data_IF_387524728142
#
_entry.id   IF_387524728142
#
_cell.length_a   1.000
_cell.length_b   1.000
_cell.length_c   1.000
_cell.angle_alpha   90.00
_cell.angle_beta   90.00
_cell.angle_gamma   90.00
#
_symmetry.space_group_name_H-M   'P 1'
#
loop_
_entity.id
_entity.type
_entity.pdbx_description
1 polymer ?
#
# COMPACT_ATOMS: atom_id res chain seq x y z
N UNK A 1 -20.03 62.05 -1.21
CA UNK A 1 -20.56 61.90 0.25
C UNK A 1 -21.42 60.70 0.31
N UNK A 2 -22.34 60.33 -0.94
CA UNK A 2 -23.30 59.14 -1.00
C UNK A 2 -22.44 57.82 -1.07
N UNK A 3 -21.25 57.85 -2.25
CA UNK A 3 -20.67 56.62 -2.07
C UNK A 3 -19.73 55.99 -0.91
N UNK A 4 -19.54 56.89 -0.22
CA UNK A 4 -18.97 56.43 1.06
C UNK A 4 -20.41 55.39 1.59
N UNK A 5 -21.55 56.49 1.91
CA UNK A 5 -22.57 55.64 2.53
C UNK A 5 -23.06 53.76 1.77
N UNK A 6 -22.73 54.23 0.44
CA UNK A 6 -22.90 53.02 -0.42
C UNK A 6 -21.55 52.19 0.15
N UNK A 7 -20.63 52.37 0.27
CA UNK A 7 -19.77 51.46 0.79
C UNK A 7 -19.70 51.10 1.76
N UNK A 8 -20.17 52.03 3.00
CA UNK A 8 -20.95 50.99 3.91
C UNK A 8 -21.86 50.27 4.34
N UNK A 9 -22.83 50.55 3.43
CA UNK A 9 -23.89 49.79 3.19
C UNK A 9 -23.61 47.97 2.92
N UNK A 10 -22.69 48.08 2.12
CA UNK A 10 -22.21 46.55 1.78
C UNK A 10 -21.41 46.21 2.53
N UNK A 11 -20.53 46.60 2.76
CA UNK A 11 -19.64 46.13 3.95
C UNK A 11 -20.69 45.58 5.43
N UNK A 12 -21.64 46.38 5.59
CA UNK A 12 -22.56 46.22 6.51
C UNK A 12 -23.78 44.82 6.41
N UNK A 13 -23.89 44.66 4.90
CA UNK A 13 -24.58 43.79 4.21
C UNK A 13 -23.98 42.45 4.38
N UNK A 14 -22.38 42.77 3.72
CA UNK A 14 -21.53 41.63 4.01
C UNK A 14 -21.77 40.63 5.43
N UNK A 15 -21.19 41.73 6.76
CA UNK A 15 -21.44 41.05 7.79
C UNK A 15 -22.42 40.35 8.27
N UNK A 16 -23.70 40.56 7.50
CA UNK A 16 -24.82 39.48 7.46
C UNK A 16 -24.85 38.49 6.55
N UNK A 17 -24.15 38.46 5.95
CA UNK A 17 -23.54 37.33 5.23
C UNK A 17 -23.72 35.92 5.76
N UNK A 18 -23.97 34.73 5.61
CA UNK A 18 -23.48 33.29 5.80
C UNK A 18 -22.49 33.14 5.63
N UNK A 19 -21.22 33.02 6.51
CA UNK A 19 -19.77 32.26 6.09
C UNK A 19 -19.62 31.57 4.92
N UNK A 20 -18.91 31.15 4.37
CA UNK A 20 -19.05 30.46 3.23
C UNK A 20 -17.21 29.32 3.53
N UNK A 21 -16.97 29.76 4.80
CA UNK A 21 -15.50 29.29 4.93
C UNK A 21 -16.02 27.57 5.35
N UNK A 22 -15.18 27.07 5.39
CA UNK A 22 -15.05 25.32 5.97
C UNK A 22 -14.79 25.65 7.57
N UNK A 23 -15.37 25.31 8.03
CA UNK A 23 -14.40 24.81 9.64
C UNK A 23 -13.79 23.92 9.92
N UNK A 24 -12.56 23.87 10.24
CA UNK A 24 -11.72 22.98 10.38
C UNK A 24 -10.80 23.39 11.34
N UNK A 25 -10.19 22.24 12.03
CA UNK A 25 -10.81 20.78 12.23
C UNK A 25 -12.62 20.97 12.63
N UNK A 26 -13.34 20.02 12.00
CA UNK A 26 -14.66 19.69 12.22
C UNK A 26 -14.91 18.23 13.21
N UNK A 27 -15.18 18.78 14.26
CA UNK A 27 -15.57 17.32 15.60
C UNK A 27 -16.35 16.39 14.95
N UNK A 28 -17.16 16.80 14.16
CA UNK A 28 -18.27 15.68 13.35
C UNK A 28 -18.34 15.26 12.27
N UNK A 29 -17.08 15.65 11.67
CA UNK A 29 -16.93 15.16 10.00
C UNK A 29 -16.00 15.75 9.54
N UNK A 30 -15.03 14.72 9.00
CA UNK A 30 -13.65 14.18 8.29
C UNK A 30 -13.83 14.76 6.96
N UNK A 31 -13.32 15.66 6.20
CA UNK A 31 -13.19 16.03 4.96
C UNK A 31 -12.76 15.07 3.95
N UNK A 32 -13.96 14.78 3.33
CA UNK A 32 -13.78 13.69 1.96
C UNK A 32 -12.88 13.91 1.31
N UNK A 33 -11.71 12.90 1.43
CA UNK A 33 -10.70 13.23 0.20
C UNK A 33 -10.99 12.59 -0.97
N UNK A 34 -10.43 12.83 -2.21
CA UNK A 34 -10.53 13.08 -3.59
C UNK A 34 -10.12 11.35 -3.82
N UNK A 35 -10.75 10.19 -4.91
CA UNK A 35 -10.20 9.24 -4.79
C UNK A 35 -9.15 9.02 -4.87
N UNK A 36 -8.29 9.98 -5.88
CA UNK A 36 -6.76 9.52 -6.52
C UNK A 36 -5.90 10.21 -5.45
N UNK A 37 -6.82 10.41 -3.79
CA UNK A 37 -5.29 11.15 -2.98
C UNK A 37 -4.59 9.94 -2.65
N UNK A 38 -3.17 10.46 -3.03
CA UNK A 38 -2.66 9.58 -1.83
C UNK A 38 -2.05 10.14 -0.95
N UNK A 39 -2.50 9.37 0.45
CA UNK A 39 -2.12 9.74 1.66
C UNK A 39 -0.48 9.21 2.35
N UNK A 40 -0.66 8.69 3.48
CA UNK A 40 0.26 7.97 3.75
C UNK A 40 0.63 6.16 3.63
N UNK A 41 1.62 5.99 3.69
CA UNK A 41 1.73 4.57 3.15
C UNK A 41 1.07 3.31 4.02
N UNK A 42 0.68 2.57 3.66
CA UNK A 42 0.27 1.86 5.08
C UNK A 42 0.34 0.36 4.23
N UNK A 43 0.48 -0.81 5.28
CA UNK A 43 0.69 -2.03 4.69
C UNK A 43 -0.45 -2.93 5.13
N UNK A 44 -0.79 -3.94 3.25
CA UNK A 44 -2.27 -4.59 3.54
C UNK A 44 -2.23 -5.99 4.27
N UNK A 45 -2.86 -6.38 4.52
CA UNK A 45 -3.54 -7.46 5.00
C UNK A 45 -3.91 -8.67 4.78
N UNK A 46 -3.52 -10.00 4.34
CA UNK A 46 -4.54 -11.08 3.68
C UNK A 46 -5.26 -11.59 4.56
N UNK A 47 -6.43 -11.22 4.45
CA UNK A 47 -7.50 -12.22 5.43
C UNK A 47 -7.58 -13.44 5.27
N UNK A 48 -7.17 -14.34 3.96
CA UNK A 48 -7.37 -15.75 3.95
C UNK A 48 -6.38 -16.36 4.71
N UNK A 49 -5.11 -16.02 5.19
CA UNK A 49 -4.40 -16.64 5.74
C UNK A 49 -3.92 -16.07 7.03
N UNK A 50 -4.57 -14.62 7.06
CA UNK A 50 -4.66 -13.92 8.30
C UNK A 50 -2.80 -13.72 8.95
N UNK A 51 -2.33 -13.29 7.54
CA UNK A 51 -1.04 -12.46 8.09
C UNK A 51 -1.03 -11.17 6.89
N UNK A 52 0.14 -10.46 7.02
CA UNK A 52 0.79 -9.34 6.61
C UNK A 52 1.29 -9.82 4.64
N UNK A 53 0.97 -9.09 3.62
CA UNK A 53 1.07 -9.38 2.74
C UNK A 53 2.92 -9.45 2.27
N UNK A 54 3.63 -8.24 3.29
CA UNK A 54 5.06 -8.01 3.22
C UNK A 54 5.34 -9.21 3.92
N UNK A 55 6.36 -9.89 2.63
CA UNK A 55 7.57 -10.45 3.33
C UNK A 55 8.81 -10.43 3.91
N UNK A 56 8.95 -8.70 3.74
CA UNK A 56 10.26 -8.20 3.94
C UNK A 56 11.04 -8.39 3.08
N UNK A 57 11.05 -8.24 1.86
CA UNK A 57 11.97 -8.09 0.51
C UNK A 57 13.17 -6.91 0.18
N UNK A 58 12.34 -5.61 1.24
CA UNK A 58 13.71 -4.53 1.22
C UNK A 58 13.62 -3.66 -0.10
N UNK A 59 12.85 -3.93 -1.20
CA UNK A 59 12.70 -3.28 -2.13
C UNK A 59 12.19 -2.19 -2.48
N UNK A 60 11.64 -1.54 -1.48
CA UNK A 60 10.73 -0.82 -1.07
C UNK A 60 11.61 0.49 -0.32
N UNK A 61 12.36 -0.32 0.62
CA UNK A 61 13.48 0.31 1.48
C UNK A 61 14.40 1.23 0.29
N UNK A 62 15.12 0.47 -0.45
CA UNK A 62 16.16 0.49 -1.20
C UNK A 62 15.95 1.89 -2.44
N UNK A 63 14.35 1.69 -2.99
CA UNK A 63 14.25 2.67 -3.62
C UNK A 63 13.67 3.77 -3.30
N UNK A 64 13.57 4.05 -1.82
CA UNK A 64 13.10 5.35 -1.38
C UNK A 64 14.08 6.46 -1.47
N UNK A 65 13.67 7.44 -2.03
CA UNK A 65 14.31 8.58 -2.27
C UNK A 65 15.38 9.26 -0.78
N UNK A 66 14.15 9.44 0.19
CA UNK A 66 14.39 10.00 1.69
C UNK A 66 14.78 8.88 2.64
N UNK A 67 14.93 7.38 1.94
CA UNK A 67 15.38 6.57 3.43
C UNK A 67 14.50 6.18 4.24
N UNK A 68 13.27 6.76 4.12
CA UNK A 68 12.66 6.76 5.74
C UNK A 68 11.92 5.64 5.92
N UNK A 69 12.43 4.66 5.91
CA UNK A 69 11.67 3.05 6.25
C UNK A 69 13.01 2.26 6.33
N UNK A 70 12.55 1.45 7.36
CA UNK A 70 13.16 0.26 7.56
C UNK A 70 12.64 -1.11 8.23
N UNK A 71 13.07 -1.97 7.98
CA UNK A 71 12.48 -3.24 7.82
C UNK A 71 13.45 -4.57 8.49
N UNK A 72 13.03 -5.51 9.28
CA UNK A 72 13.51 -6.76 9.00
C UNK A 72 12.75 -7.85 9.01
N UNK A 73 12.71 -8.81 8.36
CA UNK A 73 11.85 -10.22 8.01
C UNK A 73 12.26 -11.29 9.32
N UNK A 74 11.66 -12.51 8.99
CA UNK A 74 11.77 -13.62 10.30
C UNK A 74 11.03 -14.73 9.00
N UNK A 75 11.35 -15.96 9.65
CA UNK A 75 10.69 -17.11 9.07
C UNK A 75 9.31 -17.27 9.53
N UNK A 76 8.89 -17.47 8.58
CA UNK A 76 7.04 -17.55 8.83
C UNK A 76 6.42 -18.96 9.34
N UNK A 77 5.99 -19.05 10.65
CA UNK A 77 5.60 -19.79 11.06
C UNK A 77 4.85 -20.78 10.62
N UNK A 78 3.58 -20.08 9.82
CA UNK A 78 2.30 -20.47 8.91
C UNK A 78 3.09 -21.46 7.54
N UNK A 79 4.46 -20.92 7.31
CA UNK A 79 4.61 -21.76 6.21
C UNK A 79 5.14 -23.14 6.80
N UNK A 80 5.78 -23.36 8.15
CA UNK A 80 6.30 -24.65 8.87
C UNK A 80 5.10 -25.24 9.34
N UNK A 81 3.45 -24.95 8.77
CA UNK A 81 2.97 -25.58 9.73
C UNK A 81 1.50 -25.99 7.77
N UNK A 82 2.40 -25.53 6.88
CA UNK A 82 1.80 -25.76 5.21
C UNK A 82 0.86 -25.19 5.10
N UNK A 83 0.10 -23.74 6.16
CA UNK A 83 -0.77 -23.08 6.43
C UNK A 83 -0.65 -21.80 5.04
N UNK A 84 0.52 -21.68 5.29
CA UNK A 84 0.64 -20.32 4.21
C UNK A 84 2.15 -20.85 3.02
N UNK A 85 1.95 -19.97 1.68
CA UNK A 85 2.84 -20.32 0.91
C UNK A 85 3.95 -19.22 1.15
N UNK A 86 3.77 -18.00 2.24
CA UNK A 86 5.26 -17.39 2.13
C UNK A 86 6.20 -17.99 3.15
N UNK A 87 7.45 -18.13 2.87
CA UNK A 87 8.52 -18.55 3.00
C UNK A 87 9.01 -17.62 4.47
N UNK A 88 9.07 -16.45 4.10
CA UNK A 88 9.07 -15.14 4.78
C UNK A 88 8.37 -14.17 5.20
N UNK A 89 8.01 -13.56 6.28
CA UNK A 89 7.25 -12.93 6.99
C UNK A 89 7.82 -11.63 7.28
N UNK A 90 7.29 -10.01 7.61
CA UNK A 90 7.61 -9.26 7.79
C UNK A 90 7.68 -9.18 9.38
N UNK A 91 8.83 -8.78 10.58
CA UNK A 91 9.31 -9.21 11.52
C UNK A 91 9.07 -7.64 12.30
N UNK A 92 10.06 -6.55 11.98
CA UNK A 92 9.89 -5.43 12.16
C UNK A 92 9.96 -4.66 10.99
N UNK A 93 8.90 -3.23 10.80
CA UNK A 93 8.76 -2.59 9.81
C UNK A 93 8.43 -1.29 10.53
N UNK A 94 9.07 0.09 10.04
CA UNK A 94 9.32 1.82 10.67
C UNK A 94 9.25 2.22 9.54
N UNK A 95 8.76 3.35 9.53
CA UNK A 95 8.46 4.33 8.52
C UNK A 95 8.58 5.70 9.28
N UNK A 96 9.54 6.61 9.15
CA UNK A 96 9.63 7.62 9.64
C UNK A 96 8.45 8.73 8.15
N UNK A 97 7.40 9.18 8.96
CA UNK A 97 6.37 9.86 7.96
C UNK A 97 7.01 11.09 7.95
N UNK A 98 7.33 11.76 9.13
CA UNK A 98 8.42 13.38 8.86
C UNK A 98 8.88 13.70 8.01
N UNK A 99 10.17 12.61 7.36
CA UNK A 99 10.45 12.32 6.10
C UNK A 99 10.10 11.77 4.92
N UNK A 100 8.84 11.09 4.88
CA UNK A 100 8.22 10.78 3.64
C UNK A 100 7.93 12.10 2.82
N UNK A 101 8.08 11.85 1.59
CA UNK A 101 7.49 12.62 0.39
C UNK A 101 5.95 12.06 0.07
N UNK A 102 5.84 11.13 0.21
CA UNK A 102 4.15 10.65 -0.44
C UNK A 102 4.63 10.65 -1.97
N UNK A 103 5.61 10.02 -2.47
CA UNK A 103 6.13 10.13 -3.90
C UNK A 103 5.04 8.83 -4.48
N UNK A 104 4.61 7.61 -3.74
CA UNK A 104 4.24 6.55 -4.02
C UNK A 104 5.10 5.11 -4.82
N UNK A 105 6.84 5.66 -5.05
CA UNK A 105 7.34 4.72 -5.15
C UNK A 105 7.60 3.26 -4.76
N UNK A 106 7.50 3.42 -2.86
CA UNK A 106 7.29 2.44 -2.61
C UNK A 106 5.74 0.96 -2.92
N UNK A 107 4.67 1.70 -3.35
CA UNK A 107 4.07 0.92 -3.77
C UNK A 107 3.95 0.32 -5.53
N UNK A 108 4.91 1.15 -6.02
CA UNK A 108 4.49 0.93 -7.77
C UNK A 108 6.25 -0.16 -8.20
N UNK A 109 6.87 0.28 -6.79
CA UNK A 109 8.49 -1.16 -6.86
C UNK A 109 7.61 -2.11 -6.27
N UNK A 110 6.96 -2.92 -5.11
CA UNK A 110 6.07 -3.77 -4.65
C UNK A 110 5.73 -5.03 -5.32
N UNK A 111 6.41 -5.70 -5.45
CA UNK A 111 5.94 -7.05 -5.82
C UNK A 111 4.63 -8.00 -5.45
N UNK A 112 4.19 -7.62 -4.42
CA UNK A 112 3.30 -8.05 -3.52
C UNK A 112 2.21 -7.96 -3.10
N UNK A 113 1.95 -6.91 -3.25
CA UNK A 113 0.92 -5.71 -3.35
C UNK A 113 0.74 -5.23 -1.54
N UNK A 114 2.15 -5.51 -0.95
CA UNK A 114 1.99 -5.10 0.49
C UNK A 114 2.18 -3.68 1.01
N UNK A 115 2.23 -3.10 0.07
CA UNK A 115 2.07 -1.71 0.88
C UNK A 115 1.10 -0.74 -0.14
N UNK A 116 0.28 -0.09 -0.13
CA UNK A 116 -0.49 0.72 -0.68
C UNK A 116 -0.25 2.58 0.00
N UNK A 117 -0.73 3.73 -0.58
CA UNK A 117 -0.95 4.39 -0.09
C UNK A 117 -2.61 5.07 0.06
N UNK A 118 -2.64 4.63 1.41
CA UNK A 118 -4.13 5.07 2.54
C UNK A 118 -4.88 6.49 1.95
N UNK A 119 -5.74 6.67 2.91
CA UNK A 119 -6.49 7.80 2.30
C UNK A 119 -6.31 8.83 3.66
N UNK A 120 -5.47 8.03 4.22
CA UNK A 120 -4.73 9.28 5.99
C UNK A 120 -4.26 10.31 5.50
N UNK A 121 -4.57 11.16 6.23
CA UNK A 121 -3.76 12.72 5.84
C UNK A 121 -3.28 13.47 7.40
N UNK A 122 -4.34 12.81 8.20
CA UNK A 122 -3.92 13.48 9.04
C UNK A 122 -3.26 12.90 10.74
N UNK A 123 -1.81 13.47 10.62
CA UNK A 123 -0.79 13.13 11.64
C UNK A 123 -0.10 13.92 12.29
N UNK A 124 -0.89 14.85 12.80
CA UNK A 124 -0.52 16.06 13.54
C UNK A 124 0.12 15.36 14.86
N UNK A 125 1.34 15.65 15.36
CA UNK A 125 2.09 15.09 16.77
C UNK A 125 2.27 16.36 17.41
N UNK A 126 2.40 16.11 18.72
CA UNK A 126 2.78 17.30 19.87
C UNK A 126 4.20 16.93 19.88
N UNK A 127 4.93 15.72 19.30
CA UNK A 127 6.14 15.27 19.57
C UNK A 127 7.30 15.33 18.58
N UNK A 128 8.36 16.16 18.28
CA UNK A 128 8.79 15.73 17.25
C UNK A 128 9.33 14.74 16.82
N UNK A 129 9.13 13.41 17.38
CA UNK A 129 9.52 12.34 16.73
C UNK A 129 8.35 11.38 16.48
N UNK A 130 7.31 11.77 17.26
CA UNK A 130 5.76 11.66 16.83
C UNK A 130 5.38 10.93 15.54
N UNK A 131 5.89 11.02 14.43
CA UNK A 131 5.73 10.51 13.24
C UNK A 131 6.18 9.13 12.60
N UNK A 132 7.20 8.82 13.57
CA UNK A 132 7.86 7.28 13.68
C UNK A 132 6.50 6.61 13.71
N UNK A 133 6.33 5.27 12.63
CA UNK A 133 4.99 4.42 12.58
C UNK A 133 5.75 3.02 12.58
N UNK A 134 5.20 2.47 13.46
CA UNK A 134 5.12 0.87 13.93
C UNK A 134 4.75 0.07 12.77
N UNK A 135 5.01 -1.09 12.87
CA UNK A 135 4.27 -2.16 11.78
C UNK A 135 2.64 -2.23 12.31
N UNK A 136 2.60 -2.56 13.99
CA UNK A 136 1.23 -2.55 14.15
C UNK A 136 0.13 -1.50 13.58
N UNK A 137 0.61 -0.04 13.62
CA UNK A 137 0.22 0.78 13.33
C UNK A 137 -0.53 0.95 11.57
N UNK A 138 0.99 0.72 10.87
CA UNK A 138 0.75 0.33 9.16
C UNK A 138 0.15 -0.54 9.10
N UNK A 139 -0.25 -1.68 9.59
CA UNK A 139 -1.13 -2.78 9.30
C UNK A 139 -2.84 -2.39 9.91
N UNK A 140 -3.08 -1.57 10.59
CA UNK A 140 -4.41 -0.93 11.62
C UNK A 140 -4.98 0.10 10.12
N UNK A 141 -3.66 0.71 9.59
CA UNK A 141 -3.84 1.68 8.53
C UNK A 141 -4.34 0.75 6.94
N UNK A 142 -3.83 0.16 7.18
CA UNK A 142 -3.63 -1.15 5.90
C UNK A 142 -4.99 -1.75 5.69
N UNK A 143 -5.67 -2.13 7.04
CA UNK A 143 -6.66 -2.60 7.10
C UNK A 143 -8.14 -1.57 6.84
N UNK A 144 -7.83 -0.54 7.66
CA UNK A 144 -9.43 0.53 7.48
C UNK A 144 -9.11 1.04 5.92
N UNK A 145 -7.73 0.99 5.34
CA UNK A 145 -7.66 1.35 3.69
C UNK A 145 -8.35 0.09 2.66
N UNK A 146 -7.84 -1.07 3.24
CA UNK A 146 -9.17 -1.88 2.23
C UNK A 146 -9.94 -2.53 2.76
N UNK A 147 -10.64 -1.87 3.61
CA UNK A 147 -12.23 -1.47 3.96
C UNK A 147 -12.81 -0.51 3.13
N UNK A 148 -12.30 0.54 3.07
CA UNK A 148 -12.96 1.49 2.88
C UNK A 148 -12.50 1.77 1.09
N UNK A 149 -11.57 1.37 0.33
CA UNK A 149 -10.98 1.47 -0.75
C UNK A 149 -12.29 -0.05 -1.58
N UNK A 150 -12.69 -1.10 -0.82
CA UNK A 150 -12.49 -2.51 -1.17
C UNK A 150 -11.68 -2.91 -2.43
N UNK A 151 -10.46 -2.31 -1.30
CA UNK A 151 -9.38 -3.49 -2.11
C UNK A 151 -8.78 -4.40 -2.78
N UNK A 152 -8.62 -4.74 -3.62
CA UNK A 152 -7.88 -6.20 -3.81
C UNK A 152 -6.59 -6.44 -4.31
N UNK A 153 -5.57 -7.05 -4.23
CA UNK A 153 -4.61 -7.32 -4.34
C UNK A 153 -4.24 -6.93 -6.28
N UNK A 154 -3.38 -6.89 -6.80
CA UNK A 154 -3.44 -6.70 -8.40
C UNK A 154 -3.20 -7.97 -9.35
N UNK A 155 -2.43 -8.78 -8.17
CA UNK A 155 -2.06 -10.34 -8.88
C UNK A 155 -2.46 -11.54 -7.58
N UNK A 156 -3.76 -11.54 -7.44
CA UNK A 156 -4.04 -11.88 -6.56
C UNK A 156 -3.43 -13.70 -6.22
N UNK A 157 -3.34 -14.24 -7.68
CA UNK A 157 -2.97 -15.84 -8.00
C UNK A 157 -1.32 -15.94 -7.36
N UNK A 158 -0.68 -14.88 -7.12
CA UNK A 158 0.53 -14.63 -7.25
C UNK A 158 0.88 -14.36 -5.43
N UNK A 159 0.33 -13.77 -5.11
CA UNK A 159 0.80 -12.65 -3.91
C UNK A 159 -0.43 -13.49 -2.86
N UNK A 160 -1.29 -13.90 -3.06
CA UNK A 160 -2.02 -14.96 -1.77
C UNK A 160 -0.94 -15.72 -1.11
N UNK A 161 -1.59 -16.14 -0.26
CA UNK A 161 -0.72 -16.36 1.21
C UNK A 161 -1.25 -17.95 0.75
N UNK A 162 -2.27 -18.62 0.29
CA UNK A 162 -3.34 -20.15 -0.03
C UNK A 162 -2.25 -20.68 -0.55
N UNK A 163 -1.36 -21.85 0.38
CA UNK A 163 -1.02 -22.77 -0.69
C UNK A 163 -1.81 -23.60 -1.22
N UNK A 164 -1.24 -23.65 -2.75
CA UNK A 164 -1.71 -24.18 -3.92
C UNK A 164 -0.74 -25.58 -3.75
N UNK A 165 -1.84 -26.38 -3.35
CA UNK A 165 -1.64 -28.03 -3.82
C UNK A 165 -0.65 -28.09 -5.33
N UNK A 166 0.26 -28.95 -5.25
CA UNK A 166 1.08 -28.70 -6.70
C UNK A 166 0.23 -29.83 -6.68
N UNK A 167 -0.14 -30.15 -8.15
CA UNK A 167 -0.68 -31.39 -9.17
C UNK A 167 0.65 -31.77 -9.25
N UNK A 168 0.61 -33.02 -9.26
CA UNK A 168 2.13 -33.83 -9.49
C UNK A 168 2.04 -33.16 -10.95
N UNK A 169 2.94 -32.96 -11.66
CA UNK A 169 3.69 -33.03 -12.87
C UNK A 169 3.80 -34.44 -13.47
N UNK A 170 3.02 -34.45 -14.38
CA UNK A 170 3.29 -35.56 -15.47
C UNK A 170 4.50 -35.29 -15.96
N UNK A 171 5.38 -36.56 -15.75
CA UNK A 171 6.58 -36.76 -16.61
C UNK A 171 6.36 -37.28 -17.85
N UNK A 172 5.98 -35.59 -18.55
CA UNK A 172 6.65 -36.48 -19.99
C UNK A 172 7.79 -36.85 -20.33
N UNK A 173 7.95 -38.43 -19.72
CA UNK A 173 8.96 -39.27 -20.30
C UNK A 173 8.32 -40.40 -21.64
N UNK A 174 8.77 -40.48 -22.34
CA UNK A 174 8.65 -41.12 -23.85
C UNK A 174 8.24 -39.93 -24.89
N UNK A 175 9.20 -39.83 -25.64
CA UNK A 175 8.66 -39.89 -26.92
C UNK A 175 10.17 -39.29 -27.73
N UNK A 176 11.14 -40.90 -28.55
CA UNK A 176 10.99 -41.28 -29.59
C UNK A 176 11.97 -41.03 -29.73
N UNK A 177 12.87 -41.88 -30.03
CA UNK A 177 14.52 -42.18 -30.70
C UNK A 177 13.48 -42.40 -32.40
N UNK A 178 14.07 -40.90 -33.33
CA UNK A 178 14.06 -41.24 -34.04
C UNK A 178 15.53 -41.05 -35.33
N UNK A 179 15.66 -42.21 -35.97
CA UNK A 179 16.97 -42.74 -36.60
C UNK A 179 17.57 -41.93 -37.71
N UNK A 180 18.76 -41.69 -37.82
CA UNK A 180 19.39 -40.34 -39.00
C UNK A 180 19.30 -41.43 -40.47
N UNK A 181 18.56 -40.92 -41.07
CA UNK A 181 18.17 -41.27 -42.90
C UNK A 181 19.53 -40.80 -43.22
N UNK A 182 19.99 -41.23 -43.35
CA UNK A 182 21.21 -41.48 -44.32
C UNK A 182 21.08 -40.60 -46.10
N UNK A 183 22.20 -40.60 -46.63
CA UNK A 183 22.81 -39.77 -47.71
C UNK A 183 22.54 -39.66 -48.88
N UNK A 184 22.29 -38.73 -50.03
CA UNK A 184 22.72 -38.92 -51.28
C UNK A 184 21.92 -37.60 -51.89
N UNK A 185 23.04 -36.58 -52.17
CA UNK A 185 24.05 -37.12 -54.02
C UNK A 185 23.30 -36.51 -54.86
N UNK A 186 24.26 -35.20 -55.23
CA UNK A 186 24.74 -34.99 -56.54
C UNK A 186 24.00 -33.72 -57.26
N UNK A 187 24.78 -33.30 -57.68
CA UNK A 187 24.85 -32.13 -58.68
C UNK A 187 24.84 -30.64 -58.34
#
# INVERSE_FOLDING_TARGET
>A
MIGFLEGLLVTVRTAFRRPVTAQYPDPGKRIEVAYRFMGFPALTWDYDVAEPYCTGCMVCIRDCPTQCMSATMKDNPLFAEDKSRRRKIIDVFEINLGRCILCGICVDVCNFDAIEMSYEHELSKYERDGNRVDLPQLLELGKQYQADARWKPAQPEKNSGVPVKKEPKKTEAEAGTAEPGEAAGDQ
#
